data_IF_722056107658
#
_entry.id   IF_722056107658
#
_cell.length_a   1.000
_cell.length_b   1.000
_cell.length_c   1.000
_cell.angle_alpha   90.00
_cell.angle_beta   90.00
_cell.angle_gamma   90.00
#
_symmetry.space_group_name_H-M   'P 1'
#
loop_
_entity.id
_entity.type
_entity.pdbx_description
1 polymer ?
#
# COMPACT_ATOMS: atom_id res chain seq x y z
N UNK A 1 21.72 27.24 5.45
CA UNK A 1 23.01 26.89 6.52
C UNK A 1 24.20 25.92 6.42
N UNK A 2 23.77 24.67 5.86
CA UNK A 2 25.23 23.84 5.60
C UNK A 2 26.31 24.38 4.65
N UNK A 3 25.60 25.43 3.55
CA UNK A 3 26.45 25.97 2.45
C UNK A 3 27.25 27.50 3.33
N UNK A 4 26.72 27.52 4.33
CA UNK A 4 27.28 29.12 4.90
C UNK A 4 28.16 28.63 6.21
N UNK A 5 27.88 28.00 6.88
CA UNK A 5 28.80 27.40 7.88
C UNK A 5 29.73 26.44 7.77
N UNK A 6 29.59 25.17 6.72
CA UNK A 6 30.84 24.53 6.31
C UNK A 6 30.80 24.09 4.56
N UNK A 7 30.67 25.28 4.00
CA UNK A 7 30.53 25.37 2.55
C UNK A 7 31.09 24.34 2.07
N UNK A 8 30.04 23.61 2.02
CA UNK A 8 29.71 21.93 1.41
C UNK A 8 28.18 22.26 0.88
N UNK A 9 27.68 21.88 -0.13
CA UNK A 9 26.19 21.19 -0.74
C UNK A 9 25.71 19.92 0.21
N UNK A 10 24.60 20.52 1.32
CA UNK A 10 23.67 19.21 2.28
C UNK A 10 23.80 18.18 1.58
N UNK A 11 23.46 18.46 0.12
CA UNK A 11 22.57 16.93 -0.42
C UNK A 11 23.48 17.34 -1.69
N UNK A 12 23.59 16.06 -2.69
CA UNK A 12 23.92 15.97 -4.08
C UNK A 12 22.66 15.83 -4.88
N UNK A 13 21.92 15.18 -4.68
CA UNK A 13 20.24 14.67 -5.35
C UNK A 13 19.17 14.68 -4.57
N UNK A 14 18.59 15.52 -4.79
CA UNK A 14 17.27 15.96 -4.04
C UNK A 14 15.61 15.15 -4.62
N UNK A 15 14.97 14.49 -4.12
CA UNK A 15 13.98 13.98 -4.54
C UNK A 15 12.61 14.71 -3.71
N UNK A 16 11.69 15.42 -4.84
CA UNK A 16 10.54 16.19 -4.34
C UNK A 16 9.73 15.10 -4.86
N UNK A 17 8.47 14.47 -3.67
CA UNK A 17 7.66 14.00 -3.94
C UNK A 17 6.18 14.68 -4.01
N UNK A 18 5.40 14.70 -4.75
CA UNK A 18 4.13 15.00 -4.42
C UNK A 18 2.96 15.39 -3.33
N UNK A 19 1.95 16.18 -3.44
CA UNK A 19 1.48 15.89 -2.24
C UNK A 19 0.33 15.10 -1.74
N UNK A 20 -0.40 14.51 -0.85
CA UNK A 20 -1.28 13.98 -0.68
C UNK A 20 -2.44 14.18 -0.73
N UNK A 21 -3.74 14.33 -1.06
CA UNK A 21 -4.92 15.36 -1.55
C UNK A 21 -6.12 14.09 -0.50
N UNK A 22 -7.16 14.62 -0.45
CA UNK A 22 -8.19 13.75 -0.06
C UNK A 22 -8.91 13.54 -1.39
N UNK A 23 -10.30 13.03 -0.87
CA UNK A 23 -11.42 12.60 -2.18
C UNK A 23 -11.48 13.57 -2.78
N UNK A 24 -12.13 15.13 -2.65
CA UNK A 24 -11.88 16.01 -2.70
C UNK A 24 -11.10 16.83 -3.86
N UNK A 25 -9.95 15.91 -4.05
CA UNK A 25 -8.87 16.68 -4.43
C UNK A 25 -8.07 17.94 -3.71
N UNK A 26 -8.73 17.82 -2.52
CA UNK A 26 -7.84 19.35 -1.76
C UNK A 26 -6.58 18.39 -0.87
N UNK A 27 -5.65 19.91 -0.47
CA UNK A 27 -4.42 18.99 0.39
C UNK A 27 -4.66 18.77 1.68
N UNK A 28 -4.26 17.69 1.95
CA UNK A 28 -4.28 16.75 3.43
C UNK A 28 -3.22 17.84 4.23
N UNK A 29 -3.99 18.33 5.46
CA UNK A 29 -3.57 19.09 6.27
C UNK A 29 -4.33 19.23 7.25
N UNK A 30 -3.48 19.44 8.71
CA UNK A 30 -3.95 19.57 10.22
C UNK A 30 -4.87 20.85 10.12
N UNK A 31 -4.55 21.86 9.73
CA UNK A 31 -5.61 23.55 9.46
C UNK A 31 -6.94 22.80 8.89
N UNK A 32 -6.70 21.92 7.63
CA UNK A 32 -8.43 22.00 7.39
C UNK A 32 -9.06 20.89 7.84
N UNK A 33 -8.52 20.15 8.59
CA UNK A 33 -8.58 18.66 9.13
C UNK A 33 -9.09 17.07 9.08
N UNK A 34 -9.04 17.58 7.56
CA UNK A 34 -8.63 16.53 6.48
C UNK A 34 -7.71 15.30 6.67
N UNK A 35 -6.94 15.55 7.44
CA UNK A 35 -5.87 14.70 8.14
C UNK A 35 -6.38 13.42 8.02
N UNK A 36 -6.04 11.96 7.68
CA UNK A 36 -6.11 10.94 7.86
C UNK A 36 -4.90 10.41 8.99
N UNK A 37 -5.34 9.20 9.80
CA UNK A 37 -4.20 8.86 10.73
C UNK A 37 -3.76 7.99 9.90
N UNK A 38 -2.49 7.28 10.10
CA UNK A 38 -1.74 6.18 8.94
C UNK A 38 -1.98 5.19 10.16
N UNK A 39 -2.06 4.80 11.34
CA UNK A 39 -2.35 3.82 12.05
C UNK A 39 -4.13 3.10 12.18
N UNK A 40 -5.01 4.26 11.82
CA UNK A 40 -6.17 3.55 11.67
C UNK A 40 -6.41 2.90 10.00
N UNK A 41 -5.39 3.42 9.43
CA UNK A 41 -5.29 2.35 7.98
C UNK A 41 -4.30 1.39 7.90
N UNK A 42 -3.13 1.26 8.81
CA UNK A 42 -2.44 0.11 9.19
C UNK A 42 -3.05 -0.78 9.77
N UNK A 43 -4.26 -0.54 10.40
CA UNK A 43 -5.40 -1.31 11.44
C UNK A 43 -6.10 -1.99 10.87
N UNK A 44 -6.63 -1.11 9.76
CA UNK A 44 -7.83 -1.90 8.81
C UNK A 44 -7.35 -2.67 7.56
N UNK A 45 -5.86 -2.41 7.39
CA UNK A 45 -5.58 -3.02 5.95
C UNK A 45 -3.96 -3.29 5.43
N UNK A 46 -3.08 -2.66 6.82
CA UNK A 46 -2.24 -3.67 7.01
C UNK A 46 -1.11 -2.61 6.18
N UNK A 47 0.42 -2.34 6.52
CA UNK A 47 1.00 -2.11 6.32
C UNK A 47 1.64 -2.05 4.76
N UNK A 48 1.90 -3.29 4.31
CA UNK A 48 2.18 -3.89 2.89
C UNK A 48 0.92 -3.14 1.96
N UNK A 49 -0.15 -3.13 2.28
CA UNK A 49 -1.13 -2.76 1.67
C UNK A 49 -0.87 -1.02 1.07
N UNK A 50 -0.84 -0.34 2.30
CA UNK A 50 -0.83 1.10 2.19
C UNK A 50 0.66 1.36 1.60
N UNK A 51 1.62 0.52 1.25
CA UNK A 51 3.14 0.83 0.41
C UNK A 51 2.93 0.09 -1.06
N UNK A 52 1.88 -1.06 -0.58
CA UNK A 52 1.66 -0.71 -2.72
C UNK A 52 0.65 -0.06 -2.93
N UNK A 53 0.07 0.55 -2.35
CA UNK A 53 -0.85 2.06 -2.41
C UNK A 53 0.10 3.24 -2.89
N UNK A 54 1.04 3.70 -2.63
CA UNK A 54 2.15 4.75 -2.52
C UNK A 54 2.99 4.75 -3.73
N UNK A 55 3.37 3.07 -3.79
CA UNK A 55 4.27 2.59 -5.13
C UNK A 55 3.39 2.68 -6.32
N UNK A 56 2.24 2.69 -6.32
CA UNK A 56 1.38 2.11 -7.46
C UNK A 56 1.10 3.08 -7.89
N UNK A 57 0.36 4.70 -7.03
CA UNK A 57 -0.28 5.53 -7.56
C UNK A 57 0.25 6.86 -7.86
N UNK A 58 1.86 7.24 -8.02
CA UNK A 58 2.40 8.39 -8.32
C UNK A 58 3.69 8.17 -9.27
N UNK A 59 3.44 8.85 -10.63
CA UNK A 59 4.75 9.52 -10.77
C UNK A 59 5.18 10.23 -10.10
N UNK A 60 6.46 10.18 -9.53
CA UNK A 60 7.45 11.05 -9.13
C UNK A 60 7.11 12.26 -9.67
N UNK A 61 6.64 13.52 -8.17
CA UNK A 61 6.90 15.01 -8.68
C UNK A 61 5.09 15.11 -9.04
N UNK A 62 3.86 13.78 -9.15
CA UNK A 62 2.53 14.08 -9.09
C UNK A 62 1.77 13.90 -7.74
N UNK A 63 0.43 14.78 -7.39
CA UNK A 63 -0.05 14.77 -6.29
C UNK A 63 -0.24 13.50 -6.31
N UNK A 64 -1.15 13.19 -5.23
CA UNK A 64 -1.50 11.80 -4.74
C UNK A 64 -3.05 11.91 -4.34
N UNK A 65 -3.87 11.31 -4.91
CA UNK A 65 -5.74 11.68 -4.66
C UNK A 65 -5.44 10.58 -3.77
N UNK A 66 -5.42 10.42 -2.40
CA UNK A 66 -6.02 9.19 -1.16
C UNK A 66 -7.22 8.59 -1.88
N UNK A 67 -7.51 7.95 -1.82
CA UNK A 67 -8.55 6.74 -2.04
C UNK A 67 -8.67 5.60 -1.20
N UNK A 68 -9.54 5.32 -0.17
CA UNK A 68 -9.73 4.08 0.71
C UNK A 68 -10.08 2.98 -0.56
N UNK A 69 -10.98 2.89 -1.75
CA UNK A 69 -11.25 1.91 -2.00
C UNK A 69 -10.22 1.89 -2.98
N UNK A 70 -9.55 2.11 -3.48
CA UNK A 70 -7.70 1.73 -4.26
C UNK A 70 -7.06 1.12 -2.92
N UNK A 71 -6.67 1.45 -1.94
CA UNK A 71 -6.21 1.17 -1.05
C UNK A 71 -6.99 -0.49 -0.58
N UNK A 72 -8.17 -0.77 -0.64
CA UNK A 72 -8.99 -1.69 -0.43
C UNK A 72 -8.91 -3.12 -1.66
N UNK A 73 -8.94 -2.48 -2.49
CA UNK A 73 -8.43 -2.91 -3.91
C UNK A 73 -6.80 -3.55 -3.97
N UNK A 74 -5.89 -2.62 -3.21
CA UNK A 74 -4.35 -3.17 -3.04
C UNK A 74 -4.54 -4.42 -1.36
N UNK A 75 -4.91 -4.33 -0.86
CA UNK A 75 -5.23 -5.52 0.03
C UNK A 75 -6.06 -6.96 -0.37
N UNK A 76 -6.82 -5.97 -1.55
CA UNK A 76 -7.53 -7.74 -1.85
C UNK A 76 -6.34 -8.24 -2.75
N UNK A 77 -5.48 -7.73 -3.62
CA UNK A 77 -4.32 -7.64 -4.34
C UNK A 77 -3.49 -8.62 -3.63
N UNK A 78 -3.06 -7.98 -2.26
CA UNK A 78 -2.46 -9.16 -1.64
C UNK A 78 -2.36 -9.92 -0.84
N UNK A 79 -4.12 -10.32 -0.40
CA UNK A 79 -4.72 -11.00 0.04
C UNK A 79 -4.64 -12.99 -1.21
N UNK A 80 -4.62 -11.84 -2.32
CA UNK A 80 -4.89 -12.83 -3.14
C UNK A 80 -2.95 -13.52 -3.56
N UNK A 81 -1.68 -13.32 -3.40
CA UNK A 81 -0.73 -13.42 -3.18
C UNK A 81 -0.80 -14.26 -2.14
N UNK A 82 -0.86 -13.44 -0.72
CA UNK A 82 -0.65 -14.75 0.42
C UNK A 82 -1.77 -16.05 0.01
N UNK A 83 -2.96 -15.82 -0.49
CA UNK A 83 -3.65 -17.30 -0.74
C UNK A 83 -2.99 -18.54 -1.50
N UNK A 84 -2.46 -17.74 -3.13
CA UNK A 84 -1.49 -18.53 -3.90
C UNK A 84 -0.41 -19.14 -3.03
N UNK A 85 0.44 -18.28 -2.31
CA UNK A 85 2.02 -18.87 -1.89
C UNK A 85 1.42 -19.90 -0.53
N UNK A 86 0.58 -19.93 0.11
CA UNK A 86 -0.04 -20.63 1.09
C UNK A 86 -0.39 -21.88 0.78
N UNK A 87 -1.17 -21.76 -0.52
CA UNK A 87 -1.53 -22.86 -1.25
C UNK A 87 -0.54 -23.66 -2.24
N UNK A 88 0.53 -23.28 -2.63
CA UNK A 88 1.99 -23.15 -2.91
C UNK A 88 2.28 -24.34 -1.92
N UNK A 89 3.04 -23.79 -0.59
CA UNK A 89 3.56 -23.90 0.36
C UNK A 89 2.65 -25.51 0.97
N UNK A 90 1.02 -25.84 0.92
CA UNK A 90 0.72 -27.13 1.25
C UNK A 90 0.40 -28.27 0.23
N UNK A 91 0.74 -27.73 -0.96
CA UNK A 91 0.78 -28.56 -2.16
C UNK A 91 1.39 -29.83 -1.89
N UNK A 92 2.18 -30.49 -0.88
CA UNK A 92 3.31 -31.76 -0.80
C UNK A 92 1.93 -32.31 -0.01
N UNK A 93 0.89 -31.65 1.02
CA UNK A 93 0.03 -32.82 2.08
C UNK A 93 -1.61 -32.49 0.78
N UNK A 94 -1.97 -31.85 -0.42
CA UNK A 94 -2.63 -31.82 -0.85
C UNK A 94 -3.01 -33.20 -2.22
N UNK A 95 -1.46 -33.51 -2.33
CA UNK A 95 -1.41 -34.35 -3.28
C UNK A 95 -2.17 -35.46 -4.46
N UNK A 96 -2.93 -36.28 -2.99
CA UNK A 96 -3.98 -37.39 -3.16
C UNK A 96 -5.47 -37.13 -3.95
N UNK A 97 -5.94 -35.62 -3.66
CA UNK A 97 -7.43 -35.27 -4.00
C UNK A 97 -7.72 -34.37 -4.20
N UNK A 98 -6.96 -33.58 -5.32
CA UNK A 98 -7.05 -31.80 -6.12
C UNK A 98 -8.22 -32.41 -6.58
N UNK A 99 -9.00 -31.41 -6.37
CA UNK A 99 -10.45 -31.25 -7.16
C UNK A 99 -10.29 -29.84 -7.54
N UNK A 100 -10.32 -28.81 -8.66
CA UNK A 100 -10.18 -27.77 -9.20
C UNK A 100 -11.61 -26.32 -8.35
N UNK A 101 -12.36 -27.02 -7.73
CA UNK A 101 -13.87 -27.01 -6.59
C UNK A 101 -13.15 -26.64 -5.26
N UNK A 102 -12.64 -26.97 -4.96
CA UNK A 102 -11.28 -27.15 -3.52
C UNK A 102 -10.47 -25.84 -3.13
N UNK A 103 -10.31 -25.32 -4.46
CA UNK A 103 -9.45 -24.24 -4.56
C UNK A 103 -10.38 -22.72 -4.26
N UNK A 104 -11.55 -23.25 -4.83
CA UNK A 104 -12.35 -21.59 -4.15
C UNK A 104 -12.91 -21.26 -3.17
N UNK A 105 -13.26 -22.98 -2.01
CA UNK A 105 -13.47 -23.16 -0.54
C UNK A 105 -12.00 -22.59 -0.15
N UNK A 106 -10.53 -22.78 -0.66
CA UNK A 106 -9.27 -22.39 0.21
C UNK A 106 -9.27 -20.49 0.51
N UNK A 107 -9.42 -20.13 -0.50
CA UNK A 107 -9.46 -18.92 -0.75
C UNK A 107 -10.86 -17.92 0.18
N UNK A 108 -11.84 -18.46 0.49
CA UNK A 108 -12.98 -18.63 1.02
C UNK A 108 -12.61 -18.37 2.69
N UNK A 109 -12.25 -19.49 3.51
CA UNK A 109 -11.59 -19.78 4.37
C UNK A 109 -10.66 -18.82 5.00
N UNK A 110 -9.94 -18.32 4.28
CA UNK A 110 -9.03 -17.01 4.69
C UNK A 110 -9.40 -15.96 4.59
N UNK A 111 -10.67 -15.48 4.58
CA UNK A 111 -11.45 -14.03 4.49
C UNK A 111 -11.38 -13.25 6.09
#
# INVERSE_FOLDING_TARGET
FSQYLVEKKPFKDVLIHGLIRDSQGRKMSKSLGNGIDPFDIIDKYGLDAMRLFFASCTTIGEDLNFSTERLGANWNYLNKIWNIAKYIENLDEINDNLNFEDVDKFCEVNK
#
